data_IF_205262801850
#
_entry.id   IF_205262801850
#
_cell.length_a   1.000
_cell.length_b   1.000
_cell.length_c   1.000
_cell.angle_alpha   90.00
_cell.angle_beta   90.00
_cell.angle_gamma   90.00
#
_symmetry.space_group_name_H-M   'P 1'
#
loop_
_entity.id
_entity.type
_entity.pdbx_description
1 polymer ?
#
# COMPACT_ATOMS: atom_id res chain seq x y z
N UNK A 1 -35.19 -60.92 18.40
CA UNK A 1 -34.32 -60.15 19.71
C UNK A 1 -34.09 -58.95 18.67
N UNK A 2 -34.70 -57.54 19.38
CA UNK A 2 -34.24 -56.07 18.81
C UNK A 2 -32.96 -55.50 19.83
N UNK A 3 -31.87 -55.58 19.17
CA UNK A 3 -30.34 -55.49 19.76
C UNK A 3 -30.85 -54.28 20.29
N UNK A 4 -30.75 -54.03 21.60
CA UNK A 4 -30.83 -52.70 22.81
C UNK A 4 -29.60 -51.70 22.69
N UNK A 5 -28.39 -52.31 21.83
CA UNK A 5 -27.30 -51.67 22.36
C UNK A 5 -27.15 -50.72 21.51
N UNK A 6 -27.75 -50.92 19.59
CA UNK A 6 -27.66 -49.83 19.13
C UNK A 6 -28.90 -48.69 19.03
N UNK A 7 -30.49 -48.81 19.98
CA UNK A 7 -30.95 -47.82 20.29
C UNK A 7 -30.20 -46.34 21.65
N UNK A 8 -29.21 -47.02 22.26
CA UNK A 8 -28.31 -46.42 23.16
C UNK A 8 -27.34 -45.70 22.50
N UNK A 9 -26.62 -46.76 21.35
CA UNK A 9 -25.94 -45.82 20.73
C UNK A 9 -26.39 -44.11 20.34
N UNK A 10 -27.51 -44.99 19.07
CA UNK A 10 -28.52 -43.89 18.44
C UNK A 10 -28.64 -42.47 19.41
N UNK A 11 -29.18 -42.70 20.55
CA UNK A 11 -29.52 -42.02 21.41
C UNK A 11 -28.24 -40.75 22.00
N UNK A 12 -27.52 -41.53 22.20
CA UNK A 12 -26.03 -40.70 22.16
C UNK A 12 -25.31 -39.57 20.92
N UNK A 13 -25.90 -40.64 20.16
CA UNK A 13 -25.06 -39.36 19.15
C UNK A 13 -26.19 -38.46 18.62
N UNK A 14 -27.17 -38.77 18.76
CA UNK A 14 -28.56 -37.64 18.63
C UNK A 14 -28.53 -36.71 19.87
N UNK A 15 -28.57 -37.29 20.89
CA UNK A 15 -28.00 -36.24 21.75
C UNK A 15 -26.30 -35.33 21.89
N UNK A 16 -25.72 -35.40 21.53
CA UNK A 16 -24.51 -35.04 21.08
C UNK A 16 -24.81 -34.17 19.75
N UNK A 17 -25.16 -34.44 18.56
CA UNK A 17 -26.25 -33.48 17.59
C UNK A 17 -26.76 -32.74 17.91
N UNK A 18 -27.87 -32.94 18.84
CA UNK A 18 -28.91 -31.86 19.18
C UNK A 18 -28.05 -30.35 20.03
N UNK A 19 -26.52 -30.94 21.25
CA UNK A 19 -25.75 -30.37 22.03
C UNK A 19 -24.67 -29.46 20.59
N UNK A 20 -24.54 -30.13 19.72
CA UNK A 20 -23.49 -29.16 18.46
C UNK A 20 -24.56 -28.36 17.94
N UNK A 21 -25.79 -28.51 17.96
CA UNK A 21 -26.55 -27.86 16.53
C UNK A 21 -26.30 -26.16 17.08
N UNK A 22 -26.49 -25.51 17.84
CA UNK A 22 -25.99 -23.96 18.19
C UNK A 22 -24.70 -24.01 17.85
N UNK A 23 -23.76 -24.29 17.90
CA UNK A 23 -21.90 -24.04 17.59
C UNK A 23 -22.43 -24.15 15.82
N UNK A 24 -23.02 -25.31 15.24
CA UNK A 24 -23.10 -25.23 13.88
C UNK A 24 -24.10 -24.22 13.55
N UNK A 25 -24.91 -23.74 13.84
CA UNK A 25 -25.76 -22.63 13.50
C UNK A 25 -24.69 -21.41 13.50
N UNK A 26 -23.93 -21.11 14.45
CA UNK A 26 -22.93 -19.68 14.60
C UNK A 26 -21.76 -20.52 13.42
N UNK A 27 -21.53 -21.24 13.29
CA UNK A 27 -20.85 -21.13 12.09
C UNK A 27 -21.43 -21.48 10.67
N UNK A 28 -22.04 -21.88 11.00
CA UNK A 28 -23.49 -21.47 9.13
C UNK A 28 -23.37 -19.98 8.89
N UNK A 29 -23.62 -19.38 10.28
CA UNK A 29 -24.06 -17.78 10.24
C UNK A 29 -22.68 -16.83 9.53
N UNK A 30 -21.66 -17.62 10.12
CA UNK A 30 -20.46 -17.14 9.67
C UNK A 30 -20.02 -17.30 8.26
N UNK A 31 -20.38 -18.48 7.91
CA UNK A 31 -20.10 -18.89 6.37
C UNK A 31 -20.76 -18.19 5.21
N UNK A 32 -22.28 -18.35 5.95
CA UNK A 32 -23.12 -17.31 4.99
C UNK A 32 -22.91 -15.82 5.05
N UNK A 33 -22.03 -15.43 6.14
CA UNK A 33 -22.01 -13.89 6.25
C UNK A 33 -20.78 -13.70 5.03
N UNK A 34 -19.68 -14.49 5.40
CA UNK A 34 -18.63 -14.21 4.20
C UNK A 34 -18.98 -14.84 2.73
N UNK A 35 -19.86 -15.39 2.16
CA UNK A 35 -20.18 -16.32 1.40
C UNK A 35 -20.95 -14.85 0.47
N UNK A 36 -22.18 -14.24 1.60
CA UNK A 36 -22.50 -12.55 0.82
C UNK A 36 -21.63 -11.64 0.34
N UNK A 37 -20.43 -11.45 1.87
CA UNK A 37 -19.52 -10.44 1.43
C UNK A 37 -18.76 -10.85 -0.20
N UNK A 38 -18.45 -12.42 -0.12
CA UNK A 38 -17.45 -12.46 -1.76
C UNK A 38 -18.30 -12.26 -3.03
N UNK A 39 -19.56 -12.80 -2.85
CA UNK A 39 -20.54 -12.81 -3.78
C UNK A 39 -20.48 -10.97 -3.55
N UNK A 40 -20.76 -10.06 -3.05
CA UNK A 40 -20.68 -8.88 -3.70
C UNK A 40 -19.58 -7.95 -3.83
N UNK A 41 -18.55 -8.43 -3.38
CA UNK A 41 -17.35 -8.07 -3.64
C UNK A 41 -16.93 -8.47 -4.90
N UNK A 42 -17.38 -9.57 -5.80
CA UNK A 42 -16.74 -10.18 -7.10
C UNK A 42 -17.85 -9.43 -7.85
N UNK A 43 -18.84 -8.96 -7.52
CA UNK A 43 -19.84 -8.24 -8.09
C UNK A 43 -19.11 -6.86 -8.41
N UNK A 44 -18.65 -6.06 -7.68
CA UNK A 44 -17.98 -4.89 -7.89
C UNK A 44 -16.67 -5.20 -8.30
N UNK A 45 -16.15 -6.00 -8.12
CA UNK A 45 -14.60 -6.37 -9.16
C UNK A 45 -14.93 -6.54 -10.55
N UNK A 46 -15.81 -6.56 -11.24
CA UNK A 46 -16.52 -7.38 -12.09
C UNK A 46 -17.17 -5.62 -13.47
N UNK A 47 -18.19 -5.00 -12.32
CA UNK A 47 -18.70 -3.69 -12.79
C UNK A 47 -17.95 -2.51 -12.91
N UNK A 48 -16.55 -2.80 -12.14
CA UNK A 48 -15.61 -1.47 -12.14
C UNK A 48 -14.67 -2.36 -13.13
N UNK A 49 -14.44 -3.37 -13.30
CA UNK A 49 -13.40 -4.40 -13.79
C UNK A 49 -11.89 -4.21 -13.08
N UNK A 50 -12.08 -4.00 -11.89
CA UNK A 50 -10.94 -3.79 -10.95
C UNK A 50 -9.62 -4.49 -11.55
N UNK A 51 -10.11 -6.06 -12.18
CA UNK A 51 -9.07 -7.03 -12.24
C UNK A 51 -7.88 -6.40 -13.27
N UNK A 52 -8.59 -5.31 -14.35
CA UNK A 52 -7.83 -4.70 -15.60
C UNK A 52 -7.03 -3.82 -14.70
N UNK A 53 -7.36 -3.20 -13.79
CA UNK A 53 -6.64 -2.06 -13.27
C UNK A 53 -5.53 -2.94 -12.43
N UNK A 54 -5.95 -3.74 -11.47
CA UNK A 54 -5.11 -4.90 -10.68
C UNK A 54 -3.61 -5.22 -11.64
N UNK A 55 -4.04 -5.54 -12.42
CA UNK A 55 -3.25 -5.95 -13.46
C UNK A 55 -1.99 -5.09 -14.28
N UNK A 56 -2.84 -4.34 -14.68
CA UNK A 56 -1.96 -2.69 -15.47
C UNK A 56 -1.33 -2.49 -14.52
N UNK A 57 -1.53 -2.11 -13.24
CA UNK A 57 -0.34 -1.00 -11.76
C UNK A 57 0.37 -2.25 -11.53
N UNK A 58 -0.18 -3.29 -11.55
CA UNK A 58 1.48 -4.41 -11.17
C UNK A 58 2.26 -4.67 -12.12
N UNK A 59 1.95 -4.59 -13.96
CA UNK A 59 2.65 -4.30 -14.97
C UNK A 59 3.75 -3.03 -14.84
N UNK A 60 2.72 -2.61 -14.36
CA UNK A 60 4.02 -0.98 -14.58
C UNK A 60 4.78 -0.94 -13.57
N UNK A 61 4.18 -1.31 -12.48
CA UNK A 61 5.23 -1.46 -11.39
C UNK A 61 6.67 -1.94 -11.31
N UNK A 62 6.28 -3.21 -12.44
CA UNK A 62 7.07 -4.53 -12.55
C UNK A 62 8.50 -3.64 -13.65
N UNK A 63 7.36 -3.30 -14.76
CA UNK A 63 8.36 -2.49 -16.06
C UNK A 63 8.69 -1.01 -15.86
N UNK A 64 8.34 -0.20 -15.31
CA UNK A 64 8.33 1.21 -15.10
C UNK A 64 8.11 1.48 -16.10
N UNK A 65 6.88 1.16 -16.92
CA UNK A 65 6.67 2.11 -17.74
C UNK A 65 4.97 1.09 -18.64
N UNK A 66 4.27 2.04 -19.44
CA UNK A 66 2.77 1.37 -19.64
C UNK A 66 2.54 1.90 -21.39
N UNK A 67 2.19 1.23 -21.92
CA UNK A 67 2.06 1.35 -23.54
C UNK A 67 1.00 2.52 -23.49
N UNK A 68 1.01 3.78 -24.07
CA UNK A 68 -0.12 5.00 -24.53
C UNK A 68 -1.31 4.70 -24.82
N UNK A 69 -1.63 3.56 -25.51
CA UNK A 69 -3.01 2.94 -26.09
C UNK A 69 -3.47 2.92 -24.41
N UNK A 70 -2.82 1.27 -24.07
CA UNK A 70 -3.24 1.34 -22.23
C UNK A 70 -3.98 1.63 -21.67
N UNK A 71 -2.56 3.07 -21.36
CA UNK A 71 -2.96 4.03 -20.44
C UNK A 71 -4.58 4.58 -20.82
N UNK A 72 -4.54 5.10 -22.46
CA UNK A 72 -5.91 5.69 -22.16
C UNK A 72 -6.97 5.04 -22.55
N UNK A 73 -6.96 3.57 -22.87
CA UNK A 73 -8.12 2.99 -22.80
C UNK A 73 -8.53 2.16 -21.34
N UNK A 74 -7.85 2.52 -20.62
CA UNK A 74 -8.37 2.16 -18.84
C UNK A 74 -9.04 3.80 -18.44
N UNK A 75 -8.30 4.97 -18.59
CA UNK A 75 -8.78 5.66 -18.11
C UNK A 75 -10.18 6.43 -19.14
N UNK A 76 -10.52 5.87 -20.02
CA UNK A 76 -11.71 6.09 -20.73
C UNK A 76 -12.21 4.77 -20.80
N UNK A 77 -12.03 3.39 -20.57
CA UNK A 77 -13.12 2.46 -20.18
C UNK A 77 -13.62 2.37 -18.18
N UNK A 78 -14.51 1.41 -18.55
CA UNK A 78 -14.95 1.04 -16.98
C UNK A 78 -13.91 1.31 -15.33
N UNK A 79 -15.07 1.58 -14.08
CA UNK A 79 -14.15 2.45 -13.53
C UNK A 79 -14.56 3.53 -12.80
N UNK A 80 -14.59 3.33 -11.34
CA UNK A 80 -15.53 5.12 -10.71
C UNK A 80 -13.99 5.74 -11.12
N UNK A 81 -14.64 7.21 -11.08
CA UNK A 81 -13.45 8.78 -10.80
C UNK A 81 -12.42 8.48 -10.09
N UNK A 82 -12.43 7.65 -8.78
CA UNK A 82 -11.46 7.40 -8.03
C UNK A 82 -10.55 6.55 -8.36
N UNK A 83 -10.89 5.32 -8.70
CA UNK A 83 -10.66 4.27 -9.67
C UNK A 83 -9.11 4.56 -10.88
N UNK A 84 -9.56 5.48 -11.68
CA UNK A 84 -9.12 6.24 -12.59
C UNK A 84 -8.27 7.41 -12.36
N UNK A 85 -8.60 8.09 -11.05
CA UNK A 85 -7.52 8.94 -10.21
C UNK A 85 -6.23 7.98 -9.69
N UNK A 86 -6.63 7.39 -8.77
CA UNK A 86 -5.60 6.34 -8.11
C UNK A 86 -4.89 6.07 -9.50
N UNK A 87 -5.22 5.30 -10.67
CA UNK A 87 -4.14 4.39 -11.82
C UNK A 87 -3.53 5.58 -12.56
N UNK A 88 -4.20 6.59 -12.48
CA UNK A 88 -2.94 8.09 -12.90
C UNK A 88 -2.18 8.05 -12.00
N UNK A 89 -2.45 8.47 -11.17
CA UNK A 89 -1.45 8.25 -9.56
C UNK A 89 -0.15 7.52 -9.74
N UNK A 90 -0.51 6.55 -10.07
CA UNK A 90 0.28 4.94 -10.02
C UNK A 90 1.18 5.21 -11.52
N UNK A 91 0.46 5.84 -12.14
CA UNK A 91 0.99 5.98 -13.65
C UNK A 91 2.57 7.03 -13.30
N UNK A 92 1.62 7.91 -12.66
CA UNK A 92 3.19 9.16 -11.98
C UNK A 92 3.79 8.68 -10.85
N UNK A 93 3.70 7.93 -10.17
CA UNK A 93 4.34 7.09 -9.49
C UNK A 93 5.50 5.96 -9.86
N UNK A 94 5.03 5.15 -10.83
CA UNK A 94 5.77 4.57 -11.28
C UNK A 94 7.02 4.42 -12.70
N UNK A 95 6.50 5.47 -13.60
CA UNK A 95 7.55 6.41 -14.35
C UNK A 95 8.64 6.72 -13.73
N UNK A 96 9.88 6.70 -14.19
CA UNK A 96 11.29 7.59 -14.20
C UNK A 96 10.99 8.56 -14.25
N UNK A 97 10.13 8.80 -15.77
CA UNK A 97 10.34 10.69 -15.83
C UNK A 97 8.83 10.75 -16.31
N UNK A 98 8.60 12.03 -16.31
CA UNK A 98 7.43 12.98 -16.39
C UNK A 98 7.48 12.80 -17.93
N UNK A 99 7.48 11.99 -19.04
CA UNK A 99 6.72 12.50 -20.61
C UNK A 99 5.49 13.52 -20.72
N UNK A 100 5.93 14.40 -20.66
CA UNK A 100 4.89 15.75 -21.04
C UNK A 100 3.44 15.69 -21.93
N UNK A 101 3.53 14.95 -22.89
CA UNK A 101 2.73 14.34 -23.66
C UNK A 101 1.99 13.37 -23.37
N UNK A 102 2.46 12.80 -22.83
CA UNK A 102 1.84 11.41 -21.84
C UNK A 102 0.51 12.17 -20.94
N UNK A 103 1.03 12.78 -20.10
CA UNK A 103 0.40 13.39 -19.40
C UNK A 103 -0.22 14.32 -19.38
N UNK A 104 0.04 15.33 -20.03
CA UNK A 104 -1.22 16.31 -20.97
C UNK A 104 -2.65 15.32 -21.40
N UNK A 105 -2.59 14.15 -21.86
CA UNK A 105 -3.04 13.37 -22.56
C UNK A 105 -4.17 12.78 -21.02
N UNK A 106 -3.02 12.54 -20.12
CA UNK A 106 -3.69 11.93 -18.47
C UNK A 106 -4.90 12.89 -18.09
N UNK A 107 -4.54 14.03 -18.09
CA UNK A 107 -5.40 14.98 -17.69
C UNK A 107 -5.94 15.99 -18.42
N UNK A 108 -6.46 15.55 -19.51
CA UNK A 108 -7.48 15.74 -20.91
C UNK A 108 -8.32 14.38 -20.62
N UNK A 109 -7.91 13.07 -20.05
CA UNK A 109 -8.84 11.79 -20.15
C UNK A 109 -9.36 11.81 -18.59
N UNK A 110 -8.55 12.51 -17.85
CA UNK A 110 -9.59 12.87 -16.20
C UNK A 110 -10.28 13.77 -16.49
N UNK A 111 -10.52 15.05 -17.19
CA UNK A 111 -11.16 15.95 -17.32
C UNK A 111 -12.25 15.68 -17.99
N UNK A 112 -11.95 15.14 -19.07
CA UNK A 112 -13.25 14.45 -19.84
C UNK A 112 -14.60 13.39 -18.88
N UNK A 113 -13.52 12.63 -17.91
CA UNK A 113 -14.22 12.00 -16.87
C UNK A 113 -14.69 12.56 -16.10
N UNK A 114 -14.64 13.99 -15.71
CA UNK A 114 -15.09 14.76 -14.89
C UNK A 114 -14.44 14.90 -13.16
N UNK A 115 -13.01 14.21 -13.19
CA UNK A 115 -12.37 13.84 -12.11
C UNK A 115 -11.29 15.11 -11.49
N UNK A 116 -11.57 15.48 -10.40
CA UNK A 116 -11.13 16.24 -9.88
C UNK A 116 -9.42 15.93 -9.87
N UNK A 117 -8.41 16.78 -10.27
CA UNK A 117 -7.37 16.90 -10.75
C UNK A 117 -6.50 17.14 -9.53
N UNK A 118 -6.92 17.74 -8.36
CA UNK A 118 -6.27 18.16 -7.58
C UNK A 118 -5.10 17.42 -6.79
N UNK A 119 -5.39 16.27 -6.48
CA UNK A 119 -4.66 15.39 -5.78
C UNK A 119 -3.35 14.76 -7.25
N UNK A 120 -3.49 14.75 -8.32
CA UNK A 120 -2.54 14.30 -9.39
C UNK A 120 -2.02 15.39 -9.70
N UNK A 121 -2.24 16.67 -9.65
CA UNK A 121 -1.58 17.87 -9.90
C UNK A 121 -0.38 17.78 -8.75
N UNK A 122 -0.99 17.51 -7.77
CA UNK A 122 -0.23 17.79 -6.58
C UNK A 122 0.70 16.58 -6.55
N UNK A 123 0.81 15.39 -6.54
CA UNK A 123 1.66 14.19 -6.97
C UNK A 123 2.15 14.48 -7.54
N UNK A 124 2.03 14.91 -9.54
CA UNK A 124 3.11 16.07 -10.33
C UNK A 124 3.90 16.54 -9.91
N UNK A 125 3.53 17.44 -8.92
CA UNK A 125 4.21 18.83 -8.74
C UNK A 125 5.56 18.03 -7.82
N UNK A 126 4.82 17.50 -6.23
CA UNK A 126 5.87 17.07 -5.79
C UNK A 126 7.39 15.86 -6.18
N UNK A 127 6.46 15.20 -6.91
CA UNK A 127 7.61 14.57 -7.99
C UNK A 127 8.59 15.08 -8.93
N UNK A 128 8.38 15.85 -9.52
CA UNK A 128 8.77 17.11 -10.12
C UNK A 128 10.17 17.91 -9.02
N UNK A 129 9.49 18.25 -8.07
CA UNK A 129 10.42 18.36 -7.14
C UNK A 129 11.32 17.54 -6.66
N UNK A 130 10.68 16.22 -6.20
CA UNK A 130 12.16 15.16 -5.95
C UNK A 130 12.93 14.91 -7.13
N UNK A 131 12.82 14.90 -7.76
CA UNK A 131 13.77 14.96 -9.53
C UNK A 131 14.53 16.16 -9.95
N UNK A 132 14.32 17.26 -9.20
CA UNK A 132 14.83 18.44 -9.36
C UNK A 132 15.86 18.59 -8.45
N UNK A 133 15.63 18.19 -6.76
CA UNK A 133 16.36 17.70 -5.51
C UNK A 133 17.26 16.93 -5.76
N UNK A 134 16.81 15.48 -6.62
CA UNK A 134 17.97 14.30 -6.66
C UNK A 134 18.84 14.87 -7.64
N UNK A 135 18.34 15.38 -8.40
CA UNK A 135 19.63 16.12 -9.65
C UNK A 135 20.73 17.49 -8.97
N UNK A 136 19.97 17.86 -7.97
CA UNK A 136 20.32 18.66 -7.57
C UNK A 136 21.76 18.40 -5.95
N UNK A 137 21.54 17.55 -5.55
CA UNK A 137 22.00 16.49 -4.45
C UNK A 137 23.80 16.34 -5.11
N UNK A 138 24.03 16.80 -6.27
CA UNK A 138 25.65 16.91 -6.39
C UNK A 138 26.37 18.11 -5.43
N UNK A 139 25.21 19.29 -5.08
CA UNK A 139 25.87 20.46 -4.39
C UNK A 139 25.07 20.30 -3.10
N UNK A 140 26.00 20.27 -1.83
CA UNK A 140 25.41 20.04 -0.45
C UNK A 140 24.63 21.34 0.12
N UNK A 141 23.18 20.95 0.98
CA UNK A 141 22.76 21.78 1.84
C UNK A 141 21.35 20.93 2.31
N UNK A 142 21.50 20.66 3.68
CA UNK A 142 20.47 20.96 4.82
C UNK A 142 19.19 19.55 4.69
N UNK A 143 19.71 19.12 6.13
CA UNK A 143 19.48 18.09 6.94
C UNK A 143 17.76 17.86 6.58
N UNK A 144 16.95 18.79 5.95
CA UNK A 144 15.41 18.50 5.49
C UNK A 144 15.31 17.88 3.91
N UNK A 145 16.39 17.79 3.61
CA UNK A 145 16.42 17.66 1.99
C UNK A 145 16.66 16.12 1.72
N UNK A 146 17.54 15.43 3.07
CA UNK A 146 18.00 14.38 2.91
C UNK A 146 16.93 12.92 3.21
N UNK A 147 15.81 13.57 3.82
CA UNK A 147 14.71 12.88 4.34
C UNK A 147 13.73 12.44 2.95
N UNK A 148 13.81 13.23 2.05
CA UNK A 148 12.46 13.42 1.06
C UNK A 148 13.37 12.31 -0.19
N UNK A 149 15.02 12.20 0.08
CA UNK A 149 15.65 11.85 -1.24
C UNK A 149 16.00 10.72 -0.98
N UNK A 150 16.19 10.42 0.38
CA UNK A 150 16.35 8.97 1.00
C UNK A 150 15.01 8.30 1.10
N UNK A 151 14.01 8.69 1.38
CA UNK A 151 12.19 7.68 1.87
C UNK A 151 11.50 8.08 0.18
N UNK A 152 12.52 8.99 -0.63
CA UNK A 152 11.67 9.04 -1.87
C UNK A 152 12.26 8.39 -3.02
N UNK A 153 13.61 9.22 -2.83
CA UNK A 153 14.45 8.63 -4.04
C UNK A 153 15.52 7.15 -3.60
N UNK A 154 15.35 7.05 -2.78
CA UNK A 154 15.56 5.21 -2.59
C UNK A 154 14.61 4.76 -2.44
N UNK A 155 13.42 4.84 -2.33
CA UNK A 155 11.98 3.77 -2.49
C UNK A 155 11.73 3.51 -3.71
N UNK A 156 11.72 5.12 -4.54
CA UNK A 156 11.45 4.84 -6.65
C UNK A 156 13.02 4.44 -6.95
N UNK A 157 14.07 4.31 -6.48
CA UNK A 157 14.97 4.08 -6.95
C UNK A 157 14.89 2.09 -6.42
N UNK A 158 14.58 1.93 -5.54
CA UNK A 158 15.03 0.39 -4.79
C UNK A 158 14.11 -0.28 -5.71
N UNK A 159 12.95 0.37 -6.03
CA UNK A 159 11.61 -0.36 -6.82
C UNK A 159 12.29 -0.80 -7.91
N UNK A 160 13.20 0.35 -8.79
CA UNK A 160 14.23 -0.19 -9.86
C UNK A 160 15.61 -0.81 -9.64
N UNK A 161 15.98 -1.25 -8.07
CA UNK A 161 17.12 -1.57 -8.27
C UNK A 161 16.40 -3.25 -7.94
N UNK A 162 15.67 -3.43 -7.37
CA UNK A 162 14.96 -4.20 -7.17
C UNK A 162 14.55 -5.71 -7.88
N UNK A 163 14.87 -5.16 -9.13
CA UNK A 163 14.69 -5.60 -10.70
C UNK A 163 15.36 -6.68 -10.66
N UNK A 164 16.32 -7.21 -10.24
CA UNK A 164 17.17 -8.09 -10.35
C UNK A 164 17.23 -9.37 -9.11
N UNK A 165 16.28 -9.04 -8.42
CA UNK A 165 15.74 -9.67 -7.42
C UNK A 165 14.32 -10.79 -8.18
N UNK A 166 13.78 -9.88 -8.85
CA UNK A 166 12.42 -10.08 -9.32
C UNK A 166 11.93 -11.90 -9.78
N UNK A 167 12.92 -12.22 -10.06
CA UNK A 167 12.76 -13.91 -10.39
C UNK A 167 12.21 -14.43 -8.89
N UNK A 168 12.27 -14.08 -7.50
CA UNK A 168 11.82 -14.76 -6.94
C UNK A 168 10.20 -14.74 -6.73
N UNK A 169 9.08 -14.65 -6.89
CA UNK A 169 7.78 -14.67 -6.90
C UNK A 169 7.35 -14.07 -6.30
N UNK A 170 7.84 -13.09 -4.95
CA UNK A 170 6.97 -11.98 -4.16
C UNK A 170 7.83 -10.62 -3.93
N UNK A 171 6.42 -9.75 -4.48
CA UNK A 171 7.01 -8.07 -4.17
C UNK A 171 7.03 -7.82 -2.78
N UNK A 172 7.96 -8.30 -2.13
CA UNK A 172 7.88 -7.68 -0.42
C UNK A 172 7.92 -6.03 -0.49
N UNK A 173 7.19 -5.88 0.21
CA UNK A 173 6.54 -3.70 0.27
C UNK A 173 8.02 -3.70 0.97
N UNK A 174 8.66 -2.34 0.88
CA UNK A 174 9.68 -1.51 1.44
C UNK A 174 9.78 -1.36 2.35
N UNK A 175 8.01 -1.50 3.22
CA UNK A 175 8.14 -1.07 4.77
C UNK A 175 8.86 -2.51 5.46
N UNK A 176 8.25 -3.63 4.78
CA UNK A 176 8.85 -4.80 5.42
C UNK A 176 9.75 -5.56 4.94
N UNK A 177 10.61 -4.97 4.08
CA UNK A 177 11.96 -5.23 3.84
C UNK A 177 13.08 -4.24 4.53
N UNK A 178 12.49 -3.03 4.75
CA UNK A 178 12.95 -2.39 6.29
C UNK A 178 12.94 -2.49 7.64
N UNK A 179 11.48 -3.18 7.81
CA UNK A 179 11.97 -4.09 9.06
C UNK A 179 12.20 -5.35 8.96
N UNK A 180 12.17 -5.97 8.30
CA UNK A 180 13.33 -7.58 8.12
C UNK A 180 14.95 -6.86 8.42
N UNK A 181 15.18 -5.86 7.89
CA UNK A 181 16.97 -5.65 8.23
C UNK A 181 16.84 -4.93 9.43
N UNK A 182 15.97 -4.24 10.04
CA UNK A 182 16.25 -3.78 11.17
C UNK A 182 16.12 -4.69 12.61
N UNK A 183 15.25 -6.05 11.88
CA UNK A 183 15.61 -6.91 12.87
C UNK A 183 16.40 -7.63 12.96
N UNK A 184 17.17 -8.20 11.67
CA UNK A 184 17.90 -9.16 11.44
C UNK A 184 19.40 -8.13 12.44
N UNK A 185 19.09 -6.86 12.47
CA UNK A 185 20.33 -6.16 12.84
C UNK A 185 21.59 -6.27 12.35
N UNK A 186 21.90 -6.61 10.91
CA UNK A 186 23.26 -6.77 10.14
C UNK A 186 23.32 -5.47 9.29
N UNK A 187 24.55 -5.01 9.25
CA UNK A 187 24.73 -3.79 7.95
C UNK A 187 24.59 -4.13 6.51
N UNK A 188 22.90 -3.37 6.86
CA UNK A 188 22.57 -3.19 5.05
C UNK A 188 22.27 -1.70 5.02
N UNK A 189 22.67 -1.35 3.35
CA UNK A 189 22.41 -0.08 3.15
C UNK A 189 21.43 0.84 3.30
N UNK A 190 20.13 0.25 3.36
CA UNK A 190 19.15 0.53 3.39
C UNK A 190 18.50 1.37 4.21
N UNK A 191 19.38 0.43 5.63
CA UNK A 191 19.02 1.27 6.99
C UNK A 191 19.92 1.64 7.35
N UNK A 192 21.11 2.25 6.76
CA UNK A 192 22.25 2.79 7.71
C UNK A 192 22.09 4.17 7.54
N UNK A 193 21.23 4.78 7.37
CA UNK A 193 20.77 6.46 6.85
C UNK A 193 19.74 6.58 8.43
N UNK A 194 19.25 4.86 8.98
CA UNK A 194 18.01 5.37 10.28
C UNK A 194 18.81 5.70 11.81
N UNK A 195 18.15 6.19 11.99
CA UNK A 195 18.63 6.79 13.54
C UNK A 195 18.25 6.26 14.56
N UNK A 196 18.98 5.84 15.29
CA UNK A 196 19.52 4.68 16.42
C UNK A 196 19.29 5.22 17.55
N UNK A 197 18.17 5.22 18.50
CA UNK A 197 17.78 5.98 20.16
C UNK A 197 17.64 4.98 21.15
N UNK A 198 18.83 4.93 21.64
CA UNK A 198 19.28 3.89 22.74
C UNK A 198 18.37 4.66 24.06
N UNK A 199 17.21 4.13 24.68
CA UNK A 199 16.64 5.16 25.55
C UNK A 199 17.48 4.82 26.98
N UNK A 200 18.23 3.76 26.84
CA UNK A 200 18.94 3.53 28.22
C UNK A 200 20.39 4.38 27.94
N UNK A 201 21.25 4.67 26.86
CA UNK A 201 22.59 4.90 26.76
C UNK A 201 22.44 6.23 27.29
N UNK A 202 23.74 6.36 28.23
CA UNK A 202 24.38 7.49 28.74
C UNK A 202 24.35 8.64 27.69
N UNK A 203 23.67 10.27 27.73
CA UNK A 203 23.97 11.57 27.20
C UNK A 203 25.39 11.37 26.40
N UNK A 204 26.08 10.91 26.58
CA UNK A 204 27.73 11.21 26.53
C UNK A 204 28.22 9.68 25.10
N UNK A 205 27.04 8.74 24.93
CA UNK A 205 27.76 7.73 24.15
C UNK A 205 27.41 7.97 22.88
N UNK A 206 27.98 8.45 22.00
CA UNK A 206 27.78 8.44 20.25
C UNK A 206 27.82 6.84 19.75
N UNK A 207 27.10 6.49 19.69
CA UNK A 207 27.04 5.45 19.15
C UNK A 207 26.44 3.49 19.99
N UNK A 208 25.27 3.61 20.51
CA UNK A 208 24.70 2.96 21.24
C UNK A 208 24.27 1.76 19.29
N UNK A 209 25.48 0.92 19.23
CA UNK A 209 25.30 -0.07 18.40
C UNK A 209 24.25 -1.21 18.75
N UNK A 210 22.86 -1.07 19.22
CA UNK A 210 21.85 -2.31 19.21
C UNK A 210 22.13 -2.57 18.07
N UNK A 211 22.69 -3.93 17.78
CA UNK A 211 22.57 -5.23 16.60
C UNK A 211 21.98 -6.40 17.29
N UNK A 212 20.62 -6.43 16.93
CA UNK A 212 20.28 -7.91 16.45
C UNK A 212 20.99 -8.96 16.82
N UNK A 213 19.94 -9.99 16.73
CA UNK A 213 18.94 -10.08 15.84
C UNK A 213 17.73 -9.75 17.24
N UNK A 214 16.74 -9.24 16.65
CA UNK A 214 15.64 -8.41 17.54
C UNK A 214 14.43 -9.72 16.90
N UNK A 215 13.04 -10.29 18.21
CA UNK A 215 12.41 -11.18 18.32
C UNK A 215 11.47 -9.99 17.78
N UNK A 216 10.85 -9.39 18.65
CA UNK A 216 10.08 -8.28 18.64
C UNK A 216 9.96 -6.92 17.95
N UNK A 217 9.02 -6.42 17.48
CA UNK A 217 9.02 -5.22 16.95
C UNK A 217 7.56 -4.38 17.15
N UNK A 218 8.34 -2.65 17.51
CA UNK A 218 6.54 -1.82 17.00
C UNK A 218 6.80 -1.17 16.10
N UNK A 219 6.05 -1.18 15.60
CA UNK A 219 6.39 -0.70 14.01
C UNK A 219 5.05 0.39 13.75
N UNK A 220 5.64 1.75 13.80
CA UNK A 220 4.20 2.91 13.71
C UNK A 220 4.72 4.11 12.34
N UNK A 221 3.25 3.97 11.72
CA UNK A 221 3.92 4.79 10.50
C UNK A 221 3.31 6.09 10.86
N UNK A 222 3.75 7.31 10.96
CA UNK A 222 3.59 8.53 10.72
C UNK A 222 2.95 8.58 9.37
N UNK A 223 1.24 8.97 9.53
CA UNK A 223 0.57 9.72 8.34
C UNK A 223 -0.45 9.07 8.23
N UNK A 224 -0.38 7.89 7.31
CA UNK A 224 -1.37 7.28 6.88
C UNK A 224 -0.66 5.50 6.78
N UNK A 225 -1.86 4.33 7.62
CA UNK A 225 -0.94 2.81 6.88
C UNK A 225 -2.22 2.19 6.95
N UNK A 226 -2.20 0.89 5.99
CA UNK A 226 -3.22 0.26 5.41
C UNK A 226 -2.69 -1.20 5.91
N UNK A 227 -4.10 -1.57 5.26
CA UNK A 227 -4.03 -3.25 5.53
C UNK A 227 -3.06 -3.99 4.68
N UNK A 228 -2.82 -3.59 3.68
CA UNK A 228 -1.85 -3.71 2.89
C UNK A 228 -0.47 -4.25 3.64
N UNK A 229 0.20 -2.85 4.05
CA UNK A 229 1.10 -3.23 5.02
C UNK A 229 1.19 -3.80 5.97
N UNK A 230 -0.37 -3.84 7.33
CA UNK A 230 -0.15 -4.91 8.39
C UNK A 230 -0.21 -6.42 7.67
N UNK A 231 -0.63 -6.64 6.53
CA UNK A 231 -1.04 -8.36 6.13
C UNK A 231 0.76 -8.38 5.44
N UNK A 232 1.19 -7.57 5.08
CA UNK A 232 2.61 -7.80 4.74
C UNK A 232 3.57 -8.31 5.85
N UNK A 233 3.30 -7.45 7.30
CA UNK A 233 4.14 -7.26 7.94
C UNK A 233 3.85 -8.93 8.70
N UNK A 234 2.95 -9.14 9.00
CA UNK A 234 2.06 -10.16 9.65
C UNK A 234 2.67 -11.65 9.03
N UNK A 235 2.43 -11.99 7.79
CA UNK A 235 3.01 -12.83 6.65
C UNK A 235 4.54 -12.83 7.10
N UNK A 236 5.19 -12.06 6.73
CA UNK A 236 6.35 -11.93 7.36
C UNK A 236 6.94 -12.37 8.65
N UNK A 237 6.25 -11.81 9.45
CA UNK A 237 6.31 -12.69 10.79
C UNK A 237 6.05 -14.03 11.38
N UNK A 238 5.24 -14.53 10.72
CA UNK A 238 4.61 -15.92 10.19
C UNK A 238 5.28 -16.90 9.61
N UNK A 239 6.10 -16.72 8.29
CA UNK A 239 7.41 -16.95 7.70
C UNK A 239 8.46 -17.11 8.65
N UNK A 240 8.65 -16.39 9.60
CA UNK A 240 10.04 -16.39 10.16
C UNK A 240 9.88 -17.63 11.04
N UNK A 241 11.55 -18.02 11.52
CA UNK A 241 11.99 -19.25 12.01
C UNK A 241 13.38 -19.37 13.11
N UNK A 242 12.52 -18.73 14.53
CA UNK A 242 11.51 -18.94 15.32
C UNK A 242 10.56 -17.80 14.50
N UNK A 243 9.21 -17.63 14.90
CA UNK A 243 8.44 -16.86 14.53
C UNK A 243 8.71 -15.47 14.77
N UNK A 244 8.29 -13.92 14.81
CA UNK A 244 8.88 -12.90 14.98
C UNK A 244 7.18 -12.62 15.77
N UNK A 245 7.46 -11.58 16.42
CA UNK A 245 6.49 -11.03 16.92
C UNK A 245 6.56 -9.62 16.32
N UNK A 246 5.68 -8.56 15.90
CA UNK A 246 5.44 -7.94 15.14
C UNK A 246 4.51 -7.00 15.46
N UNK A 247 4.18 -5.74 16.05
CA UNK A 247 3.22 -4.89 16.28
C UNK A 247 3.14 -3.45 15.54
N UNK A 248 2.01 -3.60 14.72
CA UNK A 248 1.90 -2.48 13.64
C UNK A 248 0.77 -1.95 14.28
N UNK A 249 1.19 -0.27 14.05
CA UNK A 249 0.61 0.90 14.37
C UNK A 249 0.01 1.86 13.42
N UNK A 250 -0.23 2.82 12.99
CA UNK A 250 -0.46 3.99 12.26
C UNK A 250 -1.64 5.33 13.13
N UNK A 251 -1.14 6.63 12.79
CA UNK A 251 -1.72 7.19 13.01
C UNK A 251 -3.23 7.15 12.49
N UNK A 252 -3.07 6.90 11.49
CA UNK A 252 -4.84 6.35 10.82
C UNK A 252 -4.68 5.12 10.13
N UNK A 253 -6.08 4.30 9.45
CA UNK A 253 -5.76 3.40 8.49
C UNK A 253 -6.54 4.30 7.87
N UNK A 254 -6.03 3.95 6.86
CA UNK A 254 -6.77 4.49 5.21
C UNK A 254 -6.98 3.60 4.20
N UNK A 255 -8.36 3.96 3.28
CA UNK A 255 -8.10 3.07 2.02
C UNK A 255 -7.37 3.96 0.80
N UNK A 256 -7.06 3.23 0.47
CA UNK A 256 -6.59 4.20 -1.11
C UNK A 256 -7.36 5.47 -1.35
N UNK A 257 -9.00 5.56 -1.24
CA UNK A 257 -9.65 6.82 -1.87
C UNK A 257 -9.71 7.47 -0.47
N UNK A 258 -9.65 7.05 0.56
CA UNK A 258 -9.28 8.16 1.85
C UNK A 258 -7.75 9.11 1.53
N UNK A 259 -6.51 8.39 1.35
CA UNK A 259 -5.73 8.53 0.69
C UNK A 259 -5.41 9.89 -0.57
N UNK A 260 -6.20 9.42 -1.49
CA UNK A 260 -6.00 10.27 -2.18
C UNK A 260 -7.18 11.49 -1.87
N UNK A 261 -8.20 11.51 -1.28
CA UNK A 261 -8.93 12.52 -0.70
C UNK A 261 -7.61 13.47 0.28
N UNK A 262 -6.93 13.27 0.77
CA UNK A 262 -6.09 13.77 1.57
C UNK A 262 -4.74 14.59 0.98
N UNK A 263 -4.46 14.02 -0.31
CA UNK A 263 -3.71 14.40 -1.41
C UNK A 263 -4.46 15.51 -2.31
N UNK A 264 -5.75 15.13 -2.79
CA UNK A 264 -6.59 16.39 -3.47
C UNK A 264 -6.30 17.78 -2.38
N UNK A 265 -7.20 17.25 -0.93
CA UNK A 265 -7.02 18.73 -0.13
C UNK A 265 -5.82 19.13 0.02
N UNK A 266 -4.21 18.57 0.15
CA UNK A 266 -3.33 18.87 -0.15
C UNK A 266 -3.44 20.49 -1.63
N UNK A 267 -3.34 19.51 -2.86
CA UNK A 267 -3.33 20.06 -4.26
C UNK A 267 -3.73 21.27 -4.17
N UNK A 268 -5.36 21.46 -3.68
CA UNK A 268 -6.14 22.37 -3.02
C UNK A 268 -5.46 23.36 -2.56
N UNK A 269 -4.64 23.31 -1.22
CA UNK A 269 -4.35 24.01 -0.43
C UNK A 269 -3.09 25.18 -1.37
N UNK A 270 -2.32 24.15 -2.08
CA UNK A 270 -0.95 24.86 -3.07
C UNK A 270 -1.47 25.31 -4.07
N UNK A 271 -3.21 25.63 -4.12
CA UNK A 271 -3.52 26.40 -5.94
C UNK A 271 -3.79 25.13 -6.70
N UNK A 272 -3.79 24.09 -6.23
CA UNK A 272 -3.55 22.78 -7.92
C UNK A 272 -4.87 22.72 -7.88
N UNK A 273 -5.53 22.06 -8.98
CA UNK A 273 -6.56 21.82 -9.38
C UNK A 273 -7.85 22.90 -9.70
N UNK A 274 -7.90 23.94 -9.22
CA UNK A 274 -8.65 24.81 -9.65
C UNK A 274 -9.22 25.04 -11.20
N UNK A 275 -10.41 25.18 -11.64
CA UNK A 275 -10.50 25.10 -13.09
C UNK A 275 -11.01 26.37 -12.80
N UNK A 276 -10.43 27.41 -14.06
CA UNK A 276 -11.38 29.15 -13.56
C UNK A 276 -11.87 29.47 -13.06
N UNK A 277 -12.52 29.82 -12.14
CA UNK A 277 -13.85 30.21 -11.99
C UNK A 277 -14.16 31.29 -13.00
N UNK A 278 -14.96 31.36 -13.91
CA UNK A 278 -14.88 32.78 -14.66
C UNK A 278 -15.60 33.64 -13.83
N UNK A 279 -14.50 34.56 -13.83
CA UNK A 279 -15.01 35.76 -12.84
C UNK A 279 -16.46 36.25 -13.29
N UNK A 280 -17.06 36.54 -12.71
CA UNK A 280 -18.74 36.87 -12.25
C UNK A 280 -18.38 38.42 -12.13
N UNK A 281 -17.95 39.02 -13.15
CA UNK A 281 -18.23 40.67 -13.20
C UNK A 281 -19.41 40.74 -12.73
N UNK A 282 -19.99 41.58 -11.93
CA UNK A 282 -21.16 42.45 -11.19
C UNK A 282 -20.65 43.56 -10.85
#
# INVERSE_FOLDING_TARGET
EFDGTDLIGNTKHLMNAVNSLPELTERKQVIDKHTNIATVLLGEIKDRSLDSYAKKEYDMMVRGTIDRTELTSVLKGKGTKIDKLRFAIMYLISSESIPQAEVEMVETALREAEVDTSAFQYVKKIKSLNVSLASASTAGRGNIVDWAEKLYGQSISAVTAGVKNLLSGDLQLALTRTVEALMEGRPNPEIDSYLLFDPRAPKSSSGSHLRGPFKEAIVFMIGGGNYVEHGSLQEFARRQQPAKHIIYGTTEILTGGEFVEQLSMLGKKMGLGASPVPSTTH
#
